data_IF_276416191528
#
_entry.id   IF_276416191528
#
_cell.length_a   1.000
_cell.length_b   1.000
_cell.length_c   1.000
_cell.angle_alpha   90.00
_cell.angle_beta   90.00
_cell.angle_gamma   90.00
#
_symmetry.space_group_name_H-M   'P 1'
#
loop_
_entity.id
_entity.type
_entity.pdbx_description
1 polymer ?
#
# COMPACT_ATOMS: atom_id res chain seq x y z
N UNK A 1 -24.22 -9.48 -5.82
CA UNK A 1 -24.36 -8.91 -4.66
C UNK A 1 -23.96 -7.12 -4.78
N UNK A 2 -24.85 -6.15 -4.60
CA UNK A 2 -24.57 -4.81 -4.23
C UNK A 2 -23.37 -4.83 -2.98
N UNK A 3 -22.37 -3.85 -2.79
CA UNK A 3 -21.41 -3.74 -1.59
C UNK A 3 -22.57 -3.71 -0.55
N UNK A 4 -22.30 -3.71 0.86
CA UNK A 4 -23.55 -3.40 1.69
C UNK A 4 -23.25 -2.09 2.06
N UNK A 5 -24.40 -1.63 2.55
CA UNK A 5 -24.05 -0.45 2.96
C UNK A 5 -24.00 0.15 4.26
N UNK A 6 -23.67 1.29 4.39
CA UNK A 6 -22.98 1.29 6.33
C UNK A 6 -24.25 1.36 6.97
N UNK A 7 -25.62 1.20 6.95
CA UNK A 7 -26.55 0.75 7.75
C UNK A 7 -26.54 -0.99 7.83
N UNK A 8 -26.35 -1.41 6.88
CA UNK A 8 -26.07 -2.96 7.10
C UNK A 8 -24.56 -3.30 7.76
N UNK A 9 -23.67 -2.47 8.11
CA UNK A 9 -22.51 -2.82 8.93
C UNK A 9 -22.81 -2.83 9.84
N UNK A 10 -23.67 -1.77 10.13
CA UNK A 10 -24.17 -1.24 11.61
C UNK A 10 -24.98 -2.30 12.16
N UNK A 11 -25.98 -2.87 11.78
CA UNK A 11 -26.86 -3.88 11.61
C UNK A 11 -25.93 -5.46 11.99
N UNK A 12 -25.11 -5.54 11.21
CA UNK A 12 -24.31 -6.77 10.96
C UNK A 12 -23.48 -6.95 12.10
N UNK A 13 -23.10 -5.01 12.84
CA UNK A 13 -22.33 -5.62 14.27
C UNK A 13 -23.13 -5.88 15.56
N UNK A 14 -24.67 -5.39 15.13
CA UNK A 14 -25.38 -5.35 16.53
C UNK A 14 -25.69 -4.41 17.25
N UNK A 15 -25.16 -2.76 16.84
CA UNK A 15 -25.67 -1.77 17.18
C UNK A 15 -27.01 -1.53 16.71
N UNK A 16 -27.82 -0.47 17.71
CA UNK A 16 -28.90 -0.22 17.68
C UNK A 16 -28.71 1.56 18.29
N UNK A 17 -28.76 1.97 16.54
CA UNK A 17 -28.89 3.24 16.50
C UNK A 17 -29.94 4.00 15.95
N UNK A 18 -30.32 4.97 15.62
CA UNK A 18 -31.26 5.63 15.00
C UNK A 18 -31.34 6.09 13.39
N UNK A 19 -32.03 5.86 12.30
CA UNK A 19 -31.44 6.37 11.24
C UNK A 19 -30.88 7.81 10.81
N UNK A 20 -30.98 9.00 11.97
CA UNK A 20 -30.17 10.17 11.38
C UNK A 20 -29.08 9.88 12.06
N UNK A 21 -28.90 9.55 13.32
CA UNK A 21 -27.61 9.18 13.62
C UNK A 21 -26.35 8.37 12.91
N UNK A 22 -27.04 7.50 12.25
CA UNK A 22 -26.15 6.51 10.76
C UNK A 22 -26.25 7.49 10.23
N UNK A 23 -26.87 8.57 9.87
CA UNK A 23 -26.54 9.17 8.23
C UNK A 23 -25.54 10.38 8.73
N UNK A 24 -25.79 10.86 9.77
CA UNK A 24 -24.80 11.74 10.10
C UNK A 24 -23.36 11.53 10.20
N UNK A 25 -23.29 10.18 11.13
CA UNK A 25 -21.96 9.38 11.12
C UNK A 25 -21.18 8.91 9.70
N UNK A 26 -21.96 8.90 9.19
CA UNK A 26 -21.59 8.33 7.65
C UNK A 26 -21.47 9.55 6.91
N UNK A 27 -21.72 10.73 7.06
CA UNK A 27 -21.05 11.76 6.24
C UNK A 27 -19.69 12.20 7.09
N UNK A 28 -19.96 12.26 8.19
CA UNK A 28 -18.40 12.60 9.04
C UNK A 28 -17.40 11.36 8.22
N UNK A 29 -17.87 9.90 8.27
CA UNK A 29 -17.00 8.97 7.74
C UNK A 29 -16.09 9.58 6.36
N UNK A 30 -17.21 10.04 5.48
CA UNK A 30 -16.83 10.66 4.40
C UNK A 30 -15.20 11.51 4.14
N UNK A 31 -16.00 12.42 5.09
CA UNK A 31 -14.68 13.65 5.61
C UNK A 31 -13.47 12.95 5.96
N UNK A 32 -13.52 12.04 7.17
CA UNK A 32 -12.33 11.28 7.83
C UNK A 32 -11.68 10.75 6.36
N UNK A 33 -12.51 9.82 5.54
CA UNK A 33 -11.46 9.10 4.57
C UNK A 33 -11.25 10.18 3.03
N UNK A 34 -11.94 11.50 2.88
CA UNK A 34 -11.21 12.37 2.47
C UNK A 34 -9.64 13.18 2.75
N UNK A 35 -10.17 12.88 3.89
CA UNK A 35 -8.47 14.02 4.96
C UNK A 35 -8.05 12.64 5.06
N UNK A 36 -7.88 11.49 5.16
CA UNK A 36 -7.03 10.99 5.96
C UNK A 36 -5.20 11.00 5.48
N UNK A 37 -4.63 11.22 6.47
CA UNK A 37 -3.39 11.41 6.33
C UNK A 37 -2.96 10.13 6.88
N UNK A 38 -1.21 9.61 5.97
CA UNK A 38 -0.63 8.30 6.67
C UNK A 38 -0.19 8.44 8.55
N UNK A 39 -0.18 8.82 9.12
CA UNK A 39 -0.51 8.79 10.53
C UNK A 39 -1.92 8.37 10.76
N UNK A 40 -2.88 9.03 10.63
CA UNK A 40 -4.66 8.90 10.77
C UNK A 40 -5.12 7.88 10.18
N UNK A 41 -4.25 7.21 9.14
CA UNK A 41 -4.79 5.85 8.53
C UNK A 41 -4.28 4.64 9.75
N UNK A 42 -2.96 4.79 10.05
CA UNK A 42 -2.68 4.05 11.22
C UNK A 42 -3.30 4.05 12.36
N UNK A 43 -3.87 5.17 12.83
CA UNK A 43 -4.78 5.85 14.12
C UNK A 43 -6.34 4.74 14.04
N UNK A 44 -6.19 4.41 12.45
CA UNK A 44 -7.74 3.79 11.93
C UNK A 44 -7.72 1.80 12.30
N UNK A 45 -6.42 1.76 11.83
CA UNK A 45 -5.44 0.56 12.31
C UNK A 45 -5.31 0.00 13.55
N UNK A 46 -4.85 1.19 14.36
CA UNK A 46 -4.69 0.48 15.78
C UNK A 46 -5.86 1.02 16.51
N UNK A 47 -7.06 1.44 16.09
CA UNK A 47 -8.56 1.32 16.58
C UNK A 47 -9.09 0.17 16.47
N UNK A 48 -9.27 -0.42 15.12
CA UNK A 48 -9.63 -1.49 14.60
C UNK A 48 -9.17 -3.38 15.21
N UNK A 49 -7.69 -2.62 15.36
CA UNK A 49 -6.89 -4.04 15.86
C UNK A 49 -6.84 -3.81 17.70
N UNK A 50 -7.59 -2.92 18.55
CA UNK A 50 -7.41 -2.61 19.50
C UNK A 50 -6.18 -2.15 20.35
N UNK A 51 -5.28 -1.74 19.58
CA UNK A 51 -4.07 -1.52 19.96
C UNK A 51 -3.75 0.01 20.90
N UNK A 52 -3.68 -0.42 21.63
CA UNK A 52 -3.37 0.73 23.01
C UNK A 52 -2.43 1.48 22.51
N UNK A 53 -3.03 2.80 23.48
CA UNK A 53 -2.30 4.40 22.86
C UNK A 53 -2.14 4.96 21.63
N UNK A 54 -3.14 4.31 21.05
CA UNK A 54 -3.99 5.25 19.56
C UNK A 54 -4.47 6.36 19.84
N UNK A 55 -3.79 7.37 19.61
CA UNK A 55 -4.49 8.63 19.29
C UNK A 55 -5.73 8.62 18.32
N UNK A 56 -7.01 8.57 19.35
CA UNK A 56 -8.06 8.53 18.36
C UNK A 56 -8.96 9.99 18.81
N UNK A 57 -8.42 11.19 19.59
CA UNK A 57 -8.73 12.42 19.56
C UNK A 57 -9.44 13.23 18.41
N UNK A 58 -8.40 12.91 17.34
CA UNK A 58 -8.82 13.62 15.36
C UNK A 58 -10.30 13.03 15.31
N UNK A 59 -10.21 11.71 15.57
CA UNK A 59 -11.30 10.83 15.31
C UNK A 59 -13.22 11.35 15.69
N UNK A 60 -12.57 11.03 16.85
CA UNK A 60 -13.48 11.47 17.92
C UNK A 60 -14.31 13.36 17.39
N UNK A 61 -13.34 13.93 17.60
CA UNK A 61 -13.53 15.81 17.15
C UNK A 61 -14.14 15.85 15.39
N UNK A 62 -13.84 14.88 14.33
CA UNK A 62 -14.42 15.15 13.17
C UNK A 62 -15.84 14.41 13.72
N UNK A 63 -16.07 13.44 13.93
CA UNK A 63 -17.65 12.42 14.40
C UNK A 63 -18.76 14.03 15.37
N UNK A 64 -18.16 14.27 16.14
CA UNK A 64 -18.10 15.47 17.41
C UNK A 64 -19.13 16.35 16.50
N UNK A 65 -18.90 16.84 14.89
CA UNK A 65 -19.17 17.67 13.98
C UNK A 65 -20.86 17.58 13.67
N UNK A 66 -21.02 16.10 14.10
CA UNK A 66 -22.47 15.96 13.59
C UNK A 66 -22.94 15.26 14.23
N UNK A 67 -21.99 14.32 15.45
CA UNK A 67 -23.37 13.90 16.27
C UNK A 67 -22.11 14.04 17.85
N UNK A 68 -22.67 15.45 18.34
CA UNK A 68 -22.01 15.52 19.86
C UNK A 68 -22.36 14.52 20.68
N UNK A 69 -22.78 13.42 20.97
CA UNK A 69 -23.35 12.44 21.50
C UNK A 69 -21.81 11.27 21.88
N UNK A 70 -21.65 11.28 20.53
CA UNK A 70 -20.27 10.22 20.49
C UNK A 70 -19.52 10.44 21.42
N UNK A 71 -19.00 9.29 22.14
CA UNK A 71 -17.52 9.26 23.31
C UNK A 71 -17.18 7.96 22.34
N UNK A 72 -15.79 7.76 22.46
CA UNK A 72 -14.92 6.75 23.04
C UNK A 72 -14.88 6.32 24.22
N UNK A 73 -15.01 6.64 25.42
CA UNK A 73 -15.23 6.07 26.41
C UNK A 73 -16.36 5.04 26.36
N UNK A 74 -17.51 5.53 25.90
CA UNK A 74 -18.88 4.93 26.25
C UNK A 74 -19.03 4.07 24.65
N UNK A 75 -18.62 4.20 24.01
CA UNK A 75 -18.44 3.53 22.12
C UNK A 75 -17.31 2.96 21.78
N UNK A 76 -16.50 2.28 22.96
CA UNK A 76 -15.38 2.01 21.68
C UNK A 76 -15.71 1.03 20.82
N UNK A 77 -16.42 0.34 21.12
CA UNK A 77 -16.74 -0.85 19.83
C UNK A 77 -17.61 -0.26 18.46
N UNK A 78 -17.79 0.86 18.93
CA UNK A 78 -18.98 1.43 18.16
C UNK A 78 -17.43 2.77 17.13
N UNK A 79 -16.86 2.70 17.86
CA UNK A 79 -15.49 3.58 16.99
C UNK A 79 -14.36 2.50 16.59
N UNK A 80 -14.49 1.02 16.54
CA UNK A 80 -14.00 0.47 16.10
C UNK A 80 -14.44 -0.46 14.71
N UNK A 81 -15.94 -0.04 14.81
CA UNK A 81 -16.67 -0.58 13.82
C UNK A 81 -16.53 0.57 12.30
N UNK A 82 -16.88 1.36 13.29
CA UNK A 82 -16.37 3.09 12.26
C UNK A 82 -15.54 3.43 11.88
N UNK A 83 -13.72 2.90 12.59
CA UNK A 83 -12.88 2.84 11.85
C UNK A 83 -12.54 1.76 10.98
N UNK A 84 -13.23 0.42 10.68
CA UNK A 84 -13.47 -0.42 9.81
C UNK A 84 -14.28 -0.04 8.72
N UNK A 85 -15.57 0.65 8.90
CA UNK A 85 -15.49 1.21 7.73
C UNK A 85 -14.82 2.55 6.93
N UNK A 86 -14.08 3.46 7.53
CA UNK A 86 -13.64 4.07 6.85
C UNK A 86 -12.39 3.47 6.08
N UNK A 87 -11.93 2.12 6.47
CA UNK A 87 -10.67 1.55 5.95
C UNK A 87 -11.36 0.57 4.88
N UNK A 88 -12.54 0.22 5.20
CA UNK A 88 -13.24 -0.51 4.57
C UNK A 88 -13.39 0.25 2.55
N UNK A 89 -13.49 1.57 3.36
CA UNK A 89 -13.53 3.03 2.03
C UNK A 89 -12.78 2.81 1.29
N UNK A 90 -11.50 3.15 2.22
CA UNK A 90 -10.04 3.62 1.63
C UNK A 90 -9.75 2.11 1.37
N UNK A 91 -9.89 1.48 1.37
CA UNK A 91 -9.30 -0.15 0.88
C UNK A 91 -10.10 -0.11 -0.47
N UNK A 92 -11.43 0.12 -0.70
CA UNK A 92 -11.77 -0.28 -2.18
C UNK A 92 -11.89 1.05 -2.43
N UNK A 93 -10.81 2.00 -2.55
CA UNK A 93 -10.39 2.92 -3.38
C UNK A 93 -9.03 2.84 -4.14
N UNK A 94 -8.45 1.32 -3.36
CA UNK A 94 -7.26 1.13 -3.71
C UNK A 94 -6.38 1.63 -2.67
N UNK A 95 -6.42 2.61 -1.58
CA UNK A 95 -5.31 2.83 -0.97
C UNK A 95 -4.08 1.94 -0.41
N UNK A 96 -2.82 2.33 -0.83
CA UNK A 96 -2.06 1.08 -0.76
C UNK A 96 -1.74 1.00 0.82
N UNK A 97 -1.51 2.07 1.79
CA UNK A 97 -1.58 2.02 3.02
C UNK A 97 -2.45 1.07 3.90
N UNK A 98 -3.82 1.68 3.74
CA UNK A 98 -5.18 0.98 4.27
C UNK A 98 -5.16 -0.34 4.50
N UNK A 99 -4.49 -1.06 2.64
CA UNK A 99 -4.47 -2.47 2.75
C UNK A 99 -3.43 -2.96 3.06
N UNK A 100 -2.12 -2.96 2.81
CA UNK A 100 -0.83 -3.43 3.64
C UNK A 100 -1.37 -2.98 4.84
N UNK A 101 -1.48 -1.76 5.41
CA UNK A 101 -1.72 -1.87 6.97
C UNK A 101 -2.27 -2.97 7.76
N UNK A 102 -3.54 -3.23 7.21
CA UNK A 102 -4.56 -4.04 7.70
C UNK A 102 -3.63 -5.48 7.51
N UNK A 103 -3.33 -6.06 6.62
CA UNK A 103 -2.81 -7.10 6.10
C UNK A 103 -1.75 -7.60 7.04
N UNK A 104 -1.01 -6.56 6.92
CA UNK A 104 0.44 -6.68 7.98
C UNK A 104 0.38 -6.44 9.34
N UNK A 105 -0.47 -5.88 10.10
CA UNK A 105 -0.93 -5.86 11.46
C UNK A 105 -2.17 -7.65 11.56
N UNK A 106 -2.84 -7.74 10.63
CA UNK A 106 -3.45 -9.50 10.69
C UNK A 106 -2.29 -10.46 11.14
N UNK A 107 -0.81 -10.37 10.80
CA UNK A 107 0.32 -11.23 11.24
C UNK A 107 -0.14 -12.49 10.68
N UNK A 108 -0.54 -12.31 9.57
CA UNK A 108 -1.08 -13.99 8.87
C UNK A 108 -2.06 -14.86 9.70
N UNK A 109 -3.10 -14.15 10.45
CA UNK A 109 -4.23 -14.50 10.90
C UNK A 109 -4.11 -14.81 12.67
N UNK A 110 -2.57 -14.48 13.16
CA UNK A 110 -2.29 -14.24 14.50
C UNK A 110 -3.22 -13.52 15.11
N UNK A 111 -3.19 -12.55 14.86
CA UNK A 111 -3.69 -10.93 15.38
C UNK A 111 -5.21 -11.19 15.00
N UNK A 112 -6.56 -11.02 15.37
CA UNK A 112 -7.62 -11.30 14.80
C UNK A 112 -7.92 -9.79 15.53
N UNK A 113 -8.85 -9.25 14.56
CA UNK A 113 -9.71 -7.70 15.23
C UNK A 113 -11.09 -8.69 16.06
N UNK A 114 -11.36 -8.14 17.25
CA UNK A 114 -12.89 -8.25 17.78
C UNK A 114 -13.98 -8.59 17.21
N UNK A 115 -13.48 -7.87 15.72
CA UNK A 115 -15.18 -7.23 15.24
C UNK A 115 -15.00 -6.53 13.90
N UNK A 116 -15.82 -6.89 12.83
CA UNK A 116 -15.66 -6.71 11.33
C UNK A 116 -14.74 -7.41 10.77
N UNK A 117 -14.39 -8.77 11.13
CA UNK A 117 -14.11 -9.52 10.36
C UNK A 117 -13.71 -9.80 8.59
N UNK A 118 -15.19 -9.49 8.17
CA UNK A 118 -15.22 -9.00 6.73
C UNK A 118 -14.29 -8.12 6.25
N UNK A 119 -13.42 -6.71 6.77
CA UNK A 119 -12.78 -6.05 6.28
C UNK A 119 -11.39 -6.93 6.07
N UNK A 120 -11.22 -8.05 6.28
CA UNK A 120 -10.06 -8.90 6.39
C UNK A 120 -10.40 -9.56 5.30
N UNK A 121 -11.26 -9.98 4.65
CA UNK A 121 -11.59 -10.46 3.38
C UNK A 121 -11.77 -9.74 2.25
N UNK A 122 -12.14 -8.64 2.93
CA UNK A 122 -12.19 -7.15 1.52
C UNK A 122 -10.64 -6.51 1.14
N UNK A 123 -9.87 -6.72 2.29
CA UNK A 123 -8.27 -6.68 2.16
C UNK A 123 -8.17 -7.46 1.20
N UNK A 124 -8.08 -8.86 1.69
CA UNK A 124 -7.29 -9.66 0.59
C UNK A 124 -7.30 -9.84 -0.67
N UNK A 125 -9.07 -9.13 -0.93
CA UNK A 125 -9.57 -8.96 -2.31
C UNK A 125 -8.95 -7.99 -2.99
N UNK A 126 -8.54 -7.07 -2.23
CA UNK A 126 -8.73 -6.06 -3.18
C UNK A 126 -7.31 -5.82 -2.98
N UNK A 127 -6.51 -6.38 -2.25
CA UNK A 127 -5.07 -6.58 -2.35
C UNK A 127 -4.80 -7.38 -3.81
N UNK A 128 -5.55 -8.60 -4.15
CA UNK A 128 -5.42 -9.43 -5.22
C UNK A 128 -5.73 -9.04 -6.47
N UNK A 129 -6.82 -7.54 -6.30
CA UNK A 129 -7.62 -6.47 -7.28
C UNK A 129 -6.46 -5.77 -7.98
N UNK A 130 -5.94 -4.86 -6.90
CA UNK A 130 -5.65 -3.62 -7.17
C UNK A 130 -4.01 -4.21 -7.93
N UNK A 131 -3.13 -5.31 -6.72
CA UNK A 131 -1.99 -5.97 -6.92
C UNK A 131 -2.10 -6.35 -8.75
N UNK A 132 -3.17 -6.53 -9.83
CA UNK A 132 -3.17 -6.81 -10.62
C UNK A 132 -3.56 -5.61 -11.67
N UNK A 133 -4.69 -4.79 -11.08
CA UNK A 133 -5.03 -3.66 -12.26
C UNK A 133 -3.88 -2.53 -12.36
N UNK A 134 -3.41 -3.07 -11.67
CA UNK A 134 -1.90 -1.66 -11.35
C UNK A 134 -0.92 -1.46 -12.43
N UNK A 135 -0.81 -3.10 -12.55
CA UNK A 135 0.31 -3.88 -13.35
C UNK A 135 -0.09 -3.91 -14.75
N UNK A 136 -1.53 -4.28 -15.02
CA UNK A 136 -1.89 -4.27 -16.21
C UNK A 136 -1.89 -3.06 -17.53
N UNK A 137 -0.83 -3.46 -18.67
CA UNK A 137 -0.42 -2.63 -19.35
C UNK A 137 -2.08 -1.94 -19.77
N UNK A 138 -1.19 -0.44 -19.79
CA UNK A 138 -2.10 0.61 -20.31
C UNK A 138 -2.21 0.49 -21.43
N UNK A 139 -3.20 0.48 -22.70
CA UNK A 139 -2.96 0.31 -24.43
C UNK A 139 -2.35 2.22 -24.31
N UNK A 140 -1.57 2.23 -25.38
CA UNK A 140 -0.87 4.05 -25.37
C UNK A 140 -2.00 4.48 -26.53
N UNK A 141 -2.89 5.01 -25.97
CA UNK A 141 -4.26 5.64 -26.89
C UNK A 141 -4.44 6.70 -27.35
N UNK A 142 -2.94 7.78 -26.80
CA UNK A 142 -2.74 9.11 -27.23
C UNK A 142 -2.09 9.04 -28.91
N UNK A 143 -3.13 8.98 -30.16
CA UNK A 143 -2.65 9.08 -30.83
C UNK A 143 -2.37 10.37 -31.20
N UNK A 144 -1.36 11.23 -31.35
CA UNK A 144 -1.23 12.76 -31.23
C UNK A 144 -1.25 12.79 -32.87
N UNK A 145 -2.54 13.08 -32.79
CA UNK A 145 -3.33 14.05 -33.64
C UNK A 145 -3.06 15.36 -33.83
N UNK A 146 -2.58 15.77 -35.10
CA UNK A 146 -2.02 17.34 -35.28
C UNK A 146 -3.47 17.90 -34.97
N UNK A 147 -3.49 19.12 -34.11
CA UNK A 147 -4.58 19.64 -34.17
C UNK A 147 -5.15 20.55 -35.13
N UNK A 148 -6.14 20.26 -36.14
CA UNK A 148 -6.08 21.16 -37.12
C UNK A 148 -6.60 22.82 -37.15
N UNK A 149 -5.58 23.73 -37.71
CA UNK A 149 -5.86 24.62 -37.73
C UNK A 149 -7.31 25.48 -37.49
N UNK A 150 -7.83 26.62 -36.63
CA UNK A 150 -9.04 26.37 -36.53
C UNK A 150 -9.55 27.45 -38.26
N UNK A 151 -10.32 26.54 -39.05
CA UNK A 151 -10.96 27.14 -40.26
C UNK A 151 -11.65 28.78 -40.16
N UNK A 152 -11.92 29.50 -38.78
CA UNK A 152 -12.23 30.72 -38.75
C UNK A 152 -10.78 31.53 -38.86
N UNK A 153 -9.84 30.85 -38.31
CA UNK A 153 -8.78 32.05 -38.39
C UNK A 153 -8.35 32.59 -39.63
N UNK A 154 -8.64 31.36 -40.90
CA UNK A 154 -8.05 31.91 -42.36
C UNK A 154 -8.96 32.12 -43.14
N UNK A 155 -9.97 32.28 -42.45
CA UNK A 155 -11.55 32.95 -43.18
C UNK A 155 -11.04 34.53 -42.42
N UNK A 156 -10.95 34.62 -41.13
CA UNK A 156 -10.47 36.03 -40.66
C UNK A 156 -9.52 36.62 -41.44
N UNK A 157 -8.29 36.16 -41.74
CA UNK A 157 -7.19 36.60 -42.61
C UNK A 157 -7.45 36.79 -43.90
N UNK A 158 -8.11 36.16 -44.82
CA UNK A 158 -8.59 36.06 -45.70
C UNK A 158 -9.72 37.52 -46.24
N UNK A 159 -10.14 37.99 -45.06
CA UNK A 159 -10.97 38.92 -45.13
C UNK A 159 -10.67 39.97 -44.42
N UNK A 160 -8.87 40.78 -44.65
CA UNK A 160 -8.66 41.98 -44.16
C UNK A 160 -8.31 42.45 -45.41
N UNK A 161 -9.16 43.62 -45.34
CA UNK A 161 -8.67 44.93 -46.77
C UNK A 161 -7.46 45.58 -46.46
N UNK A 162 -7.18 46.26 -48.03
CA UNK A 162 -5.66 46.46 -48.42
C UNK A 162 -5.63 48.12 -47.25
N UNK A 163 -4.79 48.10 -46.16
CA UNK A 163 -4.52 49.80 -45.70
C UNK A 163 -5.45 48.84 -44.22
N UNK A 164 -5.90 48.10 -43.75
CA UNK A 164 -6.22 47.66 -42.74
C UNK A 164 -5.45 47.12 -41.49
N UNK A 165 -5.00 48.14 -40.84
CA UNK A 165 -3.56 48.13 -40.06
C UNK A 165 -3.79 47.14 -38.64
N UNK A 166 -5.29 47.87 -38.44
CA UNK A 166 -5.96 47.21 -37.14
C UNK A 166 -6.83 45.79 -37.43
N UNK A 167 -7.18 45.31 -38.49
CA UNK A 167 -7.52 43.72 -38.52
C UNK A 167 -6.09 42.90 -38.28
N UNK A 168 -4.67 43.45 -39.65
CA UNK A 168 -4.21 42.43 -39.55
C UNK A 168 -3.19 42.54 -38.02
N UNK A 169 -3.08 43.36 -37.33
CA UNK A 169 -2.62 43.29 -35.83
C UNK A 169 -3.64 42.21 -35.49
N UNK A 170 -4.98 42.36 -35.32
CA UNK A 170 -5.64 41.21 -34.29
C UNK A 170 -5.59 39.99 -35.32
N UNK A 171 -5.88 39.89 -36.64
CA UNK A 171 -5.37 38.45 -37.20
C UNK A 171 -3.97 37.56 -36.65
N UNK A 172 -2.66 38.36 -36.54
CA UNK A 172 -1.67 38.04 -35.75
C UNK A 172 -1.53 37.91 -34.52
N UNK A 173 -2.17 38.64 -33.67
CA UNK A 173 -3.14 38.21 -32.61
C UNK A 173 -4.10 36.95 -32.10
N UNK A 174 -4.69 36.69 -33.06
CA UNK A 174 -5.47 35.65 -33.17
C UNK A 174 -4.47 34.36 -33.60
N UNK A 175 -3.70 34.29 -34.64
CA UNK A 175 -2.69 33.11 -35.25
C UNK A 175 -1.73 32.98 -34.20
N UNK A 176 -1.11 34.08 -33.49
CA UNK A 176 0.05 33.47 -31.92
C UNK A 176 -0.68 33.07 -30.70
N UNK A 177 -2.11 33.29 -30.67
CA UNK A 177 -3.14 32.61 -29.84
C UNK A 177 -3.57 31.52 -29.63
N UNK A 178 -3.75 31.26 -31.56
CA UNK A 178 -4.05 29.82 -31.72
C UNK A 178 -2.94 28.86 -31.77
N UNK A 179 -1.90 29.43 -32.37
CA UNK A 179 -0.37 28.55 -32.22
C UNK A 179 0.00 28.10 -30.73
N UNK A 180 -0.21 29.21 -29.87
CA UNK A 180 0.03 28.53 -28.61
C UNK A 180 -0.80 27.92 -28.09
N UNK A 181 -1.43 28.07 -28.27
CA UNK A 181 -2.85 26.44 -28.21
C UNK A 181 -2.75 25.80 -28.43
N UNK A 182 -2.23 25.46 -29.85
CA UNK A 182 -1.95 24.64 -30.55
C UNK A 182 -0.23 23.54 -30.11
N UNK A 183 0.31 24.42 -29.73
CA UNK A 183 1.85 24.27 -28.78
C UNK A 183 1.47 23.77 -28.23
N UNK A 184 0.40 24.06 -27.17
CA UNK A 184 0.47 23.87 -25.79
C UNK A 184 -0.08 22.09 -25.79
N UNK A 185 -1.36 22.33 -26.55
CA UNK A 185 -2.05 20.86 -26.83
C UNK A 185 -1.10 20.09 -26.79
N UNK A 186 -0.71 19.80 -27.79
CA UNK A 186 0.16 19.54 -28.45
C UNK A 186 1.74 18.32 -27.63
N UNK A 187 2.13 19.34 -27.03
CA UNK A 187 2.76 19.41 -25.65
C UNK A 187 2.26 18.53 -24.25
N UNK A 188 1.19 18.61 -23.86
CA UNK A 188 0.32 18.11 -23.17
C UNK A 188 0.31 16.35 -23.63
N UNK A 189 -0.61 16.37 -24.81
CA UNK A 189 -0.41 14.82 -25.17
C UNK A 189 0.66 14.00 -25.86
N UNK A 190 2.05 15.10 -25.58
CA UNK A 190 3.44 14.32 -25.73
C UNK A 190 3.90 14.03 -24.81
N UNK A 191 3.48 14.87 -23.54
CA UNK A 191 4.12 14.75 -22.21
C UNK A 191 3.46 13.51 -21.59
N UNK A 192 1.91 13.14 -21.59
CA UNK A 192 1.04 12.19 -21.44
C UNK A 192 1.53 10.78 -21.77
N UNK A 193 1.72 10.88 -23.28
CA UNK A 193 2.15 9.44 -23.92
C UNK A 193 3.68 9.42 -23.12
N UNK A 194 4.71 9.94 -22.84
CA UNK A 194 5.71 10.28 -22.34
C UNK A 194 5.56 9.45 -20.69
N UNK A 195 4.75 10.17 -20.23
CA UNK A 195 4.71 9.61 -18.38
C UNK A 195 4.17 8.16 -18.65
N UNK A 196 3.31 7.97 -19.48
CA UNK A 196 2.89 6.58 -19.45
C UNK A 196 3.53 5.26 -20.53
N UNK A 197 4.71 5.43 -21.20
CA UNK A 197 5.51 5.11 -21.79
C UNK A 197 6.89 4.75 -20.59
N UNK A 198 7.18 5.80 -19.68
CA UNK A 198 7.94 6.03 -18.64
C UNK A 198 7.65 4.96 -17.52
N UNK A 199 6.20 4.61 -17.34
CA UNK A 199 5.75 4.07 -16.27
C UNK A 199 5.53 2.57 -16.63
N UNK A 200 5.59 2.08 -18.25
CA UNK A 200 5.90 0.80 -18.41
C UNK A 200 6.82 0.35 -18.79
N UNK A 201 8.19 1.19 -18.73
CA UNK A 201 9.42 0.98 -18.79
C UNK A 201 9.95 0.42 -17.25
N UNK A 202 9.40 1.55 -16.28
CA UNK A 202 9.75 1.16 -14.68
C UNK A 202 9.05 -0.18 -14.52
N UNK A 203 8.05 -0.32 -14.87
CA UNK A 203 7.12 -2.01 -14.40
C UNK A 203 7.75 -3.05 -15.21
N UNK A 204 8.30 -2.75 -16.82
CA UNK A 204 9.13 -3.83 -17.15
C UNK A 204 10.60 -3.90 -16.30
N UNK A 205 11.10 -2.96 -15.78
CA UNK A 205 12.32 -3.07 -15.82
C UNK A 205 12.45 -4.00 -14.03
N UNK A 206 10.98 -3.33 -13.47
CA UNK A 206 11.01 -4.24 -11.79
C UNK A 206 10.46 -5.91 -11.72
N UNK A 207 9.73 -5.96 -12.96
CA UNK A 207 9.60 -8.19 -13.48
C UNK A 207 10.60 -8.36 -13.58
N UNK A 208 11.57 -7.55 -14.86
CA UNK A 208 12.71 -8.26 -15.74
C UNK A 208 13.54 -8.57 -14.24
N UNK A 209 13.72 -7.77 -13.47
CA UNK A 209 14.68 -7.98 -12.24
C UNK A 209 14.19 -8.72 -11.18
N UNK A 210 12.87 -9.11 -10.85
CA UNK A 210 12.19 -9.78 -10.08
C UNK A 210 12.78 -11.15 -11.25
N UNK A 211 12.68 -11.27 -12.15
CA UNK A 211 12.96 -12.46 -12.83
C UNK A 211 14.23 -13.30 -12.67
N UNK A 212 15.16 -12.05 -12.75
CA UNK A 212 16.56 -12.22 -13.07
C UNK A 212 16.82 -12.61 -11.49
N UNK A 213 16.43 -11.87 -10.38
CA UNK A 213 16.71 -12.60 -8.81
C UNK A 213 16.30 -14.16 -8.78
N UNK A 214 14.70 -14.36 -9.42
CA UNK A 214 14.38 -15.99 -8.94
C UNK A 214 15.01 -16.99 -9.53
N UNK A 215 15.49 -16.46 -11.34
CA UNK A 215 16.65 -16.83 -11.63
C UNK A 215 18.40 -17.52 -11.46
N UNK A 216 18.43 -16.12 -11.04
CA UNK A 216 19.53 -16.16 -10.23
C UNK A 216 20.00 -17.10 -8.97
N UNK A 217 19.07 -17.30 -8.21
CA UNK A 217 18.99 -18.04 -6.78
C UNK A 217 19.69 -17.71 -6.01
N UNK A 218 20.20 -16.27 -6.10
CA UNK A 218 21.59 -15.72 -5.32
C UNK A 218 20.33 -14.44 -4.52
N UNK A 219 21.14 -14.45 -3.39
CA UNK A 219 20.26 -12.93 -2.60
C UNK A 219 21.15 -12.09 -3.16
N UNK A 220 20.39 -10.63 -2.94
CA UNK A 220 20.70 -9.02 -3.48
C UNK A 220 21.78 -8.92 -2.09
N UNK A 221 21.08 -8.58 -1.17
CA UNK A 221 21.18 -8.14 0.14
C UNK A 221 22.44 -9.01 0.76
N UNK A 222 22.72 -10.10 1.06
CA UNK A 222 23.87 -10.69 1.49
C UNK A 222 24.79 -11.23 0.68
N UNK A 223 24.52 -11.10 -0.62
CA UNK A 223 25.64 -11.50 -1.95
C UNK A 223 25.77 -12.77 -1.97
N UNK A 224 25.09 -13.71 -1.67
CA UNK A 224 25.61 -14.95 -1.76
C UNK A 224 24.51 -16.45 -2.30
N UNK A 225 24.66 -17.33 -2.76
CA UNK A 225 23.54 -18.35 -2.95
C UNK A 225 22.26 -18.61 -1.63
N UNK A 226 20.87 -18.61 -2.38
CA UNK A 226 20.09 -19.00 -1.17
C UNK A 226 20.24 -20.99 -1.24
N UNK A 227 21.03 -20.89 -1.89
CA UNK A 227 21.38 -22.62 -1.48
C UNK A 227 22.40 -23.07 -0.23
N UNK A 228 23.15 -21.61 0.30
CA UNK A 228 23.77 -21.66 1.48
C UNK A 228 23.34 -21.39 2.83
N UNK A 229 21.52 -20.76 2.55
CA UNK A 229 21.08 -20.42 3.73
C UNK A 229 19.88 -21.73 3.91
N UNK A 230 19.33 -21.96 4.93
CA UNK A 230 18.19 -22.74 6.01
C UNK A 230 16.95 -22.12 5.28
N UNK A 231 16.01 -23.04 4.90
CA UNK A 231 14.41 -22.43 4.42
C UNK A 231 13.83 -20.95 5.17
N UNK A 232 14.16 -21.10 6.35
CA UNK A 232 13.47 -19.73 7.40
C UNK A 232 14.94 -18.22 7.00
N UNK A 233 15.56 -18.55 6.85
CA UNK A 233 16.91 -17.97 6.78
C UNK A 233 16.26 -17.39 5.13
N UNK A 234 16.08 -18.59 3.97
CA UNK A 234 16.06 -17.88 2.63
C UNK A 234 14.80 -16.80 2.74
N UNK A 235 13.54 -17.61 3.91
CA UNK A 235 12.50 -17.17 3.74
C UNK A 235 12.53 -15.53 4.17
N UNK A 236 13.19 -15.17 4.95
CA UNK A 236 13.47 -13.47 5.60
C UNK A 236 14.50 -12.44 4.41
N UNK A 237 15.51 -13.19 4.43
CA UNK A 237 16.54 -12.71 3.10
C UNK A 237 15.67 -12.42 1.90
N UNK A 238 14.83 -13.25 1.34
CA UNK A 238 14.17 -13.63 0.13
C UNK A 238 13.03 -11.85 0.30
N UNK A 239 12.09 -12.65 1.32
CA UNK A 239 11.25 -11.07 1.55
C UNK A 239 11.85 -9.80 1.30
N UNK A 240 13.07 -9.37 1.70
CA UNK A 240 13.37 -8.26 2.04
C UNK A 240 13.89 -8.01 0.47
N UNK A 241 14.76 -8.95 -0.35
CA UNK A 241 15.25 -8.70 -1.45
C UNK A 241 14.08 -8.80 -2.59
N UNK A 242 12.71 -9.55 -2.29
CA UNK A 242 11.71 -9.01 -3.06
C UNK A 242 11.03 -7.85 -2.71
N UNK A 243 11.56 -7.08 -1.69
CA UNK A 243 10.65 -5.72 -1.38
C UNK A 243 11.50 -4.74 -1.58
N UNK A 244 12.84 -4.68 -1.94
CA UNK A 244 13.42 -3.97 -2.13
C UNK A 244 13.85 -4.13 -4.29
N UNK A 245 12.93 -5.02 -4.54
CA UNK A 245 12.90 -5.24 -6.20
C UNK A 245 11.47 -4.25 -6.50
N UNK A 246 10.61 -4.40 -5.53
CA UNK A 246 9.20 -4.06 -6.24
C UNK A 246 9.39 -2.60 -5.38
N UNK A 247 10.26 -1.64 -6.31
CA UNK A 247 9.92 0.02 -6.04
C UNK A 247 9.33 0.65 -7.02
N UNK A 248 8.44 0.06 -8.02
CA UNK A 248 7.24 1.41 -8.73
C UNK A 248 6.32 0.38 -8.47
N UNK A 249 5.55 -0.51 -7.96
CA UNK A 249 4.16 -0.88 -7.93
C UNK A 249 3.98 -1.04 -6.12
N UNK A 250 3.44 -0.10 -5.55
CA UNK A 250 3.14 0.02 -4.25
C UNK A 250 2.54 -1.81 -3.52
N UNK A 251 2.17 -2.21 -3.92
CA UNK A 251 1.34 -3.57 -3.05
C UNK A 251 1.81 -4.66 -4.03
N UNK A 252 3.25 -4.81 -4.56
CA UNK A 252 3.71 -5.56 -5.50
C UNK A 252 3.14 -6.45 -6.29
N UNK A 253 3.54 -7.61 -6.92
CA UNK A 253 2.75 -8.48 -7.85
C UNK A 253 2.22 -9.58 -6.84
N UNK A 254 0.78 -9.82 -7.81
CA UNK A 254 0.17 -11.33 -6.98
C UNK A 254 0.60 -12.29 -7.23
N UNK A 255 2.01 -12.63 -7.73
CA UNK A 255 2.86 -13.47 -7.52
C UNK A 255 4.04 -13.77 -6.51
N UNK A 256 4.08 -12.36 -5.88
CA UNK A 256 5.17 -12.55 -4.83
C UNK A 256 5.03 -13.59 -4.19
N UNK A 257 3.80 -14.35 -3.48
CA UNK A 257 4.11 -15.27 -2.15
C UNK A 257 4.78 -16.53 -3.47
N UNK A 258 4.20 -16.89 -4.57
CA UNK A 258 4.59 -18.06 -5.41
C UNK A 258 6.47 -17.90 -5.96
N UNK A 259 6.71 -16.58 -5.89
CA UNK A 259 7.99 -16.32 -6.19
C UNK A 259 9.21 -16.70 -4.83
N UNK A 260 8.70 -16.23 -3.75
CA UNK A 260 8.66 -16.60 -2.08
C UNK A 260 9.10 -18.02 -1.87
N UNK A 261 8.01 -18.49 -2.80
CA UNK A 261 8.47 -20.24 -2.38
C UNK A 261 9.22 -20.98 -3.54
N UNK A 262 9.51 -20.16 -4.35
CA UNK A 262 10.58 -20.36 -5.06
C UNK A 262 11.51 -20.26 -4.41
N UNK A 263 12.06 -19.25 -3.92
CA UNK A 263 13.65 -18.88 -3.27
C UNK A 263 13.74 -19.97 -2.28
N UNK A 264 12.77 -20.10 -1.05
CA UNK A 264 12.51 -20.69 -0.17
C UNK A 264 13.33 -22.48 -0.84
N UNK A 265 12.19 -23.10 -2.12
CA UNK A 265 12.56 -24.33 -2.14
C UNK A 265 14.10 -24.83 -3.13
N UNK A 266 14.20 -23.73 -3.14
CA UNK A 266 16.28 -23.65 -3.75
C UNK A 266 17.02 -22.93 -2.97
N UNK A 267 16.93 -23.01 -1.55
CA UNK A 267 17.54 -23.19 -0.48
C UNK A 267 18.13 -24.27 -0.54
N UNK A 268 19.19 -24.36 1.07
CA UNK A 268 19.68 -25.84 1.44
C UNK A 268 18.68 -26.57 2.01
N UNK A 269 19.05 -28.24 0.89
CA UNK A 269 17.95 -29.08 1.15
C UNK A 269 17.72 -29.52 2.67
N UNK A 270 16.69 -29.20 3.42
CA UNK A 270 16.08 -29.47 5.13
C UNK A 270 14.98 -30.83 4.28
N UNK A 271 14.61 -31.45 5.78
CA UNK A 271 13.34 -32.08 5.34
C UNK A 271 11.86 -31.30 5.70
N UNK A 272 10.89 -31.75 5.36
CA UNK A 272 9.97 -30.83 4.71
C UNK A 272 9.54 -29.58 5.58
N UNK A 273 10.01 -28.12 5.35
CA UNK A 273 9.65 -27.47 6.19
C UNK A 273 8.93 -27.00 7.25
N UNK A 274 8.87 -27.38 8.43
CA UNK A 274 8.05 -27.32 9.40
C UNK A 274 7.89 -25.65 10.08
N UNK A 275 6.81 -25.81 10.92
CA UNK A 275 6.70 -24.44 11.47
C UNK A 275 7.47 -24.27 12.36
N UNK A 276 8.69 -23.42 12.69
CA UNK A 276 9.96 -22.63 13.57
C UNK A 276 8.79 -21.46 14.46
N UNK A 277 9.33 -21.21 15.82
CA UNK A 277 9.69 -20.40 16.44
C UNK A 277 10.45 -19.16 15.39
N UNK A 278 9.42 -17.63 16.05
CA UNK A 278 10.64 -16.51 15.59
C UNK A 278 11.84 -16.13 16.51
N UNK A 279 11.89 -16.60 17.17
CA UNK A 279 12.94 -16.69 17.85
C UNK A 279 13.70 -17.57 17.42
N UNK A 280 13.75 -18.89 17.49
CA UNK A 280 15.04 -20.00 17.13
C UNK A 280 14.99 -19.09 15.41
N UNK A 281 14.06 -18.50 14.37
CA UNK A 281 14.50 -18.29 13.21
C UNK A 281 15.63 -17.12 13.25
N UNK A 282 15.25 -16.29 14.09
CA UNK A 282 16.22 -15.25 14.25
C UNK A 282 17.83 -15.26 14.93
N UNK A 283 17.81 -15.79 15.60
CA UNK A 283 18.72 -16.28 16.09
C UNK A 283 19.73 -17.69 15.33
N UNK A 284 19.41 -18.44 14.55
CA UNK A 284 19.49 -18.78 13.53
C UNK A 284 20.93 -18.02 12.69
N UNK A 285 20.42 -16.68 12.52
CA UNK A 285 21.42 -16.13 11.79
C UNK A 285 22.57 -15.37 11.91
N UNK A 286 23.83 -15.49 11.64
CA UNK A 286 24.69 -14.47 12.01
C UNK A 286 24.51 -13.40 12.38
N UNK A 287 25.18 -12.56 13.51
CA UNK A 287 25.03 -10.67 13.40
C UNK A 287 25.09 -10.30 12.32
N UNK A 288 26.61 -10.07 11.73
CA UNK A 288 27.18 -9.89 10.98
C UNK A 288 26.01 -9.49 9.02
N UNK A 289 24.90 -10.62 8.99
CA UNK A 289 23.82 -11.07 8.18
C UNK A 289 22.55 -9.97 8.62
N UNK A 290 22.48 -9.96 9.83
CA UNK A 290 21.46 -8.73 10.20
C UNK A 290 21.88 -8.01 10.27
N UNK A 291 23.05 -7.49 10.49
CA UNK A 291 23.50 -6.21 10.21
C UNK A 291 23.53 -5.35 8.61
N UNK A 292 23.62 -6.63 7.47
CA UNK A 292 23.31 -6.43 6.39
C UNK A 292 21.79 -6.06 5.52
N UNK A 293 21.12 -6.72 6.32
CA UNK A 293 19.29 -6.24 6.12
C UNK A 293 18.95 -5.28 6.27
N UNK A 294 18.81 -4.48 5.19
CA UNK A 294 18.30 -2.89 4.86
C UNK A 294 16.81 -3.28 5.43
N UNK A 295 15.88 -3.10 6.66
CA UNK A 295 14.50 -3.34 6.87
C UNK A 295 14.11 -1.88 6.73
N UNK A 296 12.76 -1.46 7.06
CA UNK A 296 12.58 -0.27 7.10
C UNK A 296 11.47 -0.40 8.95
N UNK A 297 11.62 0.13 9.60
CA UNK A 297 11.67 0.30 11.12
C UNK A 297 10.29 1.43 11.91
N UNK A 298 10.66 2.48 10.74
CA UNK A 298 10.18 3.47 11.31
C UNK A 298 8.46 3.86 11.52
N UNK A 299 8.17 2.50 11.08
CA UNK A 299 6.62 2.13 11.65
C UNK A 299 6.38 1.82 12.67
N UNK A 300 4.94 1.98 13.29
CA UNK A 300 4.34 1.21 14.70
C UNK A 300 4.83 0.00 14.75
N UNK A 301 5.32 -0.42 15.54
CA UNK A 301 5.95 -1.72 15.73
C UNK A 301 5.16 -2.98 15.61
N UNK A 302 3.56 -2.91 16.02
CA UNK A 302 2.23 -3.47 16.12
C UNK A 302 1.87 -4.00 14.75
N UNK A 303 1.90 -2.78 13.83
CA UNK A 303 1.78 -2.74 11.99
C UNK A 303 2.91 -3.44 11.41
N UNK A 304 4.39 -4.05 11.75
CA UNK A 304 5.65 -4.49 11.55
C UNK A 304 6.11 -5.10 12.13
N UNK A 305 5.58 -6.32 13.30
CA UNK A 305 6.06 -6.98 14.23
C UNK A 305 7.40 -7.86 13.44
N UNK A 306 7.61 -8.26 12.04
CA UNK A 306 7.91 -9.18 12.25
C UNK A 306 9.71 -8.41 11.44
N UNK A 307 9.52 -7.07 11.23
CA UNK A 307 10.81 -5.80 10.69
C UNK A 307 11.37 -5.48 11.79
N UNK A 308 10.36 -5.07 12.89
CA UNK A 308 10.80 -4.97 14.66
C UNK A 308 11.72 -6.02 14.94
N UNK A 309 11.13 -7.33 14.71
CA UNK A 309 11.97 -8.33 15.69
C UNK A 309 13.50 -8.44 15.28
N UNK A 310 13.42 -8.38 13.98
CA UNK A 310 15.07 -8.30 13.40
C UNK A 310 16.09 -7.15 13.67
N UNK A 311 14.91 -5.76 14.04
CA UNK A 311 15.90 -4.62 14.29
C UNK A 311 15.97 -4.82 15.82
N UNK A 312 15.11 -5.62 16.71
CA UNK A 312 15.63 -5.67 18.20
C UNK A 312 16.62 -6.48 18.30
N UNK A 313 16.50 -7.76 17.37
CA UNK A 313 18.05 -9.01 17.41
C UNK A 313 19.11 -8.09 16.95
N UNK A 314 19.47 -7.26 15.95
CA UNK A 314 20.01 -6.52 15.29
C UNK A 314 20.99 -5.61 16.58
N UNK A 315 20.28 -4.72 17.09
CA UNK A 315 20.44 -3.28 18.28
C UNK A 315 20.85 -4.24 19.85
N UNK A 316 20.07 -5.13 20.27
CA UNK A 316 20.02 -5.63 21.28
C UNK A 316 20.98 -7.07 21.36
N UNK A 317 21.21 -7.95 20.25
CA UNK A 317 21.62 -9.27 20.11
C UNK A 317 21.25 -10.29 20.84
N UNK A 318 21.27 -11.92 20.39
CA UNK A 318 20.74 -12.70 20.73
C UNK A 318 20.52 -13.07 21.96
N UNK A 319 18.76 -13.33 22.90
CA UNK A 319 18.66 -13.10 23.98
C UNK A 319 17.83 -12.68 24.08
N UNK A 320 18.08 -11.53 24.61
CA UNK A 320 17.67 -9.87 25.29
C UNK A 320 16.51 -9.52 24.79
N UNK A 321 16.11 -9.59 23.48
CA UNK A 321 15.36 -8.64 22.64
C UNK A 321 13.73 -9.01 22.26
N UNK A 322 13.47 -10.34 22.66
CA UNK A 322 12.35 -10.51 23.12
C UNK A 322 11.18 -10.49 24.10
N UNK A 323 11.95 -9.89 25.28
CA UNK A 323 11.14 -9.00 26.54
C UNK A 323 10.81 -7.49 25.22
N UNK A 324 11.39 -7.35 24.82
CA UNK A 324 11.31 -5.77 24.64
C UNK A 324 10.17 -6.37 23.39
N UNK A 325 10.63 -7.19 22.20
CA UNK A 325 9.59 -7.59 21.69
C UNK A 325 8.30 -7.27 21.75
N UNK A 326 7.53 -8.23 22.95
CA UNK A 326 6.27 -8.79 23.78
C UNK A 326 5.59 -7.39 24.12
N UNK A 327 6.87 -6.64 24.52
CA UNK A 327 5.90 -5.19 25.09
C UNK A 327 5.28 -4.53 24.26
N UNK A 328 6.55 -4.04 22.93
CA UNK A 328 5.93 -3.08 21.79
C UNK A 328 4.79 -3.53 21.13
N UNK A 329 5.22 -5.17 20.44
CA UNK A 329 4.15 -5.45 19.61
C UNK A 329 3.16 -6.53 19.91
N UNK A 330 2.44 -6.71 21.18
CA UNK A 330 1.91 -7.48 22.52
C UNK A 330 1.83 -8.97 21.47
N UNK A 331 3.12 -9.16 20.94
CA UNK A 331 3.11 -10.88 20.36
C UNK A 331 4.27 -11.60 21.13
N UNK A 332 4.19 -13.10 21.55
CA UNK A 332 5.21 -13.69 21.84
C UNK A 332 6.44 -14.00 20.39
N UNK A 333 7.59 -14.02 21.17
CA UNK A 333 8.63 -14.39 19.76
C UNK A 333 8.56 -15.89 20.18
N UNK A 334 8.05 -16.34 20.68
CA UNK A 334 7.53 -18.32 20.52
C UNK A 334 6.67 -18.33 19.30
N UNK A 335 5.98 -17.60 18.99
CA UNK A 335 4.90 -17.47 17.65
C UNK A 335 5.92 -18.68 16.47
N UNK A 336 4.91 -19.45 16.17
CA UNK A 336 5.74 -20.05 15.27
C UNK A 336 5.05 -19.62 13.89
N UNK A 337 6.30 -19.96 12.42
CA UNK A 337 5.89 -19.46 11.59
C UNK A 337 6.48 -20.78 10.32
N UNK A 338 5.70 -21.06 9.51
CA UNK A 338 5.89 -21.86 7.92
C UNK A 338 6.90 -20.57 7.27
N UNK A 339 7.98 -21.08 6.79
CA UNK A 339 8.57 -20.45 5.97
C UNK A 339 7.72 -19.31 5.19
N UNK A 340 7.03 -20.37 4.40
CA UNK A 340 6.43 -19.02 3.56
C UNK A 340 5.06 -17.98 3.95
N UNK A 341 4.52 -18.53 4.82
CA UNK A 341 4.04 -17.41 6.02
C UNK A 341 4.94 -16.40 6.17
N UNK A 342 5.95 -16.20 6.74
CA UNK A 342 6.79 -15.49 7.54
C UNK A 342 7.71 -14.38 6.14
N UNK A 343 7.55 -14.85 5.19
CA UNK A 343 8.55 -14.32 3.98
C UNK A 343 7.25 -13.31 3.53
N UNK A 344 5.84 -13.79 3.12
CA UNK A 344 4.95 -12.81 3.03
C UNK A 344 4.74 -11.90 3.55
N UNK A 345 4.42 -12.26 5.11
CA UNK A 345 4.51 -11.18 6.32
C UNK A 345 5.54 -10.31 6.37
N UNK A 346 7.07 -10.76 6.21
CA UNK A 346 7.96 -8.97 5.79
C UNK A 346 7.67 -8.47 4.98
N UNK A 347 7.69 -9.28 3.66
CA UNK A 347 7.52 -8.73 2.72
C UNK A 347 6.10 -7.68 2.44
N UNK A 348 5.28 -7.68 2.69
CA UNK A 348 4.28 -6.64 3.17
C UNK A 348 4.26 -5.96 4.19
N UNK A 349 4.99 -6.19 5.32
CA UNK A 349 5.64 -4.92 6.06
C UNK A 349 6.83 -4.07 5.36
N UNK A 350 7.64 -4.61 4.87
CA UNK A 350 8.15 -3.36 4.13
C UNK A 350 7.89 -3.03 3.13
N UNK A 351 7.17 -3.38 2.74
CA UNK A 351 6.55 -2.66 1.44
C UNK A 351 5.54 -1.68 1.74
N UNK A 352 5.01 -1.93 3.29
CA UNK A 352 4.14 -0.64 3.86
C UNK A 352 5.44 0.14 4.18
N UNK A 353 6.33 -0.09 4.64
CA UNK A 353 7.38 0.60 4.95
C UNK A 353 8.07 1.73 4.05
N UNK A 354 8.19 1.41 2.50
CA UNK A 354 8.57 2.03 1.86
C UNK A 354 7.74 3.04 0.60
N UNK A 355 6.01 3.22 1.26
CA UNK A 355 4.87 4.14 0.41
C UNK A 355 5.82 5.78 1.42
N UNK A 356 5.27 6.75 0.18
CA UNK A 356 5.94 7.83 0.55
C UNK A 356 4.91 8.68 1.06
#
# INVERSE_FOLDING_TARGET
MGQPTFADRYAEAGLVTTGPIINARGDSIKRVVADATPARIYDLIGAFYEIPETDLSWFRDEIGQDDPTFSLMTGAREARILAAIALGELVGKGNSRAILGVNTAHVGGRVRPAQAEWLITDVKQALSKFSVSNRAPKKITTAIAVPAPAKALGEQLEGIEVNDWTGLLSGLGGLRAETHSLVKSNASLTTSALTELERQMKLMREETQMLWWIFGGHSRSLGRSFNGLDPHQAALVGAVDLAKLTNYTHLGPIAAPAMLDRVIASSKKSKAPSARPLLATLESFDQADLEILDIKTELPPKLTPISIAIDLVRTLGKGAWHQRFKVLTGIEASIEFEPISLAVQLYYEDLLGQLP
#
